data_IF_050242737791
#
_entry.id   IF_050242737791
#
_cell.length_a   1.000
_cell.length_b   1.000
_cell.length_c   1.000
_cell.angle_alpha   90.00
_cell.angle_beta   90.00
_cell.angle_gamma   90.00
#
_symmetry.space_group_name_H-M   'P 1'
#
loop_
_entity.id
_entity.type
_entity.pdbx_description
1 polymer ?
#
# COMPACT_ATOMS: atom_id res chain seq x y z
N UNK A 1 -9.39 -3.22 2.40
CA UNK A 1 -10.10 -3.15 3.51
C UNK A 1 -11.17 -1.98 2.92
N UNK A 2 -12.32 -1.98 3.16
CA UNK A 2 -13.34 -1.45 3.15
C UNK A 2 -13.92 -0.89 3.67
N UNK A 3 -14.21 0.90 3.90
CA UNK A 3 -15.36 1.17 5.15
C UNK A 3 -16.57 1.58 4.53
N UNK A 4 -17.71 1.79 5.78
CA UNK A 4 -19.04 2.43 4.99
C UNK A 4 -19.12 3.90 4.79
N UNK A 5 -18.05 4.22 4.49
CA UNK A 5 -17.73 5.79 3.42
C UNK A 5 -17.84 5.57 1.91
N UNK A 6 -17.11 4.56 1.63
CA UNK A 6 -17.00 3.30 0.59
C UNK A 6 -15.62 3.45 0.20
N UNK A 7 -14.81 4.12 0.85
CA UNK A 7 -13.65 4.36 1.24
C UNK A 7 -12.53 2.85 0.85
N UNK A 8 -11.97 2.59 0.56
CA UNK A 8 -11.06 1.58 -0.10
C UNK A 8 -9.26 1.33 0.20
N UNK A 9 -8.33 0.92 0.95
CA UNK A 9 -6.84 0.68 1.04
C UNK A 9 -6.72 -0.75 1.27
N UNK A 10 -5.88 -0.90 0.62
CA UNK A 10 -5.02 -2.29 0.11
C UNK A 10 -3.80 -2.27 1.21
N UNK A 11 -3.41 -3.03 1.84
CA UNK A 11 -2.03 -3.21 2.40
C UNK A 11 -1.73 -4.19 1.91
N UNK A 12 -0.33 -4.34 1.43
CA UNK A 12 0.23 -5.64 1.06
C UNK A 12 1.83 -5.53 1.51
N UNK A 13 2.50 -6.71 1.80
CA UNK A 13 3.66 -6.68 2.65
C UNK A 13 5.04 -6.92 1.56
N UNK A 14 5.88 -6.34 1.91
CA UNK A 14 7.37 -5.96 0.99
C UNK A 14 8.44 -7.33 1.30
N UNK A 15 9.30 -7.63 0.54
CA UNK A 15 10.05 -8.60 0.91
C UNK A 15 10.51 -8.41 2.03
N UNK A 16 10.80 -7.51 3.13
CA UNK A 16 11.28 -7.11 3.94
C UNK A 16 10.19 -7.47 5.43
N UNK A 17 8.77 -7.66 4.89
CA UNK A 17 7.57 -7.88 6.00
C UNK A 17 7.50 -6.36 6.36
N UNK A 18 7.61 -5.08 5.80
CA UNK A 18 7.35 -4.21 6.15
C UNK A 18 5.83 -3.69 5.46
N UNK A 19 4.69 -3.40 5.45
CA UNK A 19 3.90 -3.01 5.02
C UNK A 19 4.02 -2.12 3.86
N UNK A 20 3.32 -1.83 2.91
CA UNK A 20 3.21 -1.12 1.86
C UNK A 20 1.75 -0.64 1.07
N UNK A 21 1.25 0.35 1.60
CA UNK A 21 -0.29 0.80 1.58
C UNK A 21 -0.36 1.34 0.03
N UNK A 22 -1.71 1.03 -0.51
CA UNK A 22 -2.05 0.86 -2.06
C UNK A 22 -3.13 1.14 -2.39
N UNK A 23 -3.44 2.64 -3.20
CA UNK A 23 -4.78 3.04 -3.35
C UNK A 23 -4.82 3.28 -4.87
N UNK A 24 -5.80 2.15 -5.26
CA UNK A 24 -6.05 1.58 -6.37
C UNK A 24 -6.76 2.32 -7.13
N UNK A 25 -7.94 3.57 -6.44
CA UNK A 25 -8.37 4.47 -7.36
C UNK A 25 -7.95 5.49 -7.74
N UNK A 26 -6.34 5.74 -7.46
CA UNK A 26 -5.67 6.54 -8.39
C UNK A 26 -4.02 5.63 -8.57
N UNK A 27 -4.05 4.85 -8.35
CA UNK A 27 -2.50 4.09 -8.80
C UNK A 27 -1.68 4.18 -7.98
N UNK A 28 -1.50 4.92 -6.70
CA UNK A 28 -0.58 5.34 -6.03
C UNK A 28 -0.22 4.13 -4.76
N UNK A 29 1.54 3.97 -4.72
CA UNK A 29 1.56 3.35 -3.98
C UNK A 29 2.46 3.57 -2.67
N UNK A 30 2.72 3.31 -1.66
CA UNK A 30 3.85 3.76 -0.76
C UNK A 30 5.54 3.22 -0.92
N UNK A 31 5.28 2.24 -1.83
CA UNK A 31 6.77 1.95 -1.79
C UNK A 31 8.04 2.88 -2.56
N UNK A 32 8.74 2.98 -2.07
CA UNK A 32 10.10 2.86 -2.87
C UNK A 32 10.48 2.83 -4.27
N UNK A 33 10.00 2.05 -5.13
CA UNK A 33 9.84 1.51 -6.37
C UNK A 33 9.09 1.95 -7.21
N UNK A 34 7.87 2.76 -6.37
CA UNK A 34 6.82 3.47 -6.93
C UNK A 34 7.68 4.61 -7.49
N UNK A 35 7.87 5.12 -5.77
CA UNK A 35 8.44 6.95 -6.20
C UNK A 35 9.31 6.98 -7.15
N UNK A 36 10.48 5.75 -7.32
CA UNK A 36 11.79 5.86 -8.18
C UNK A 36 11.16 5.55 -9.41
N UNK A 37 10.44 4.52 -10.07
CA UNK A 37 10.07 3.82 -11.39
C UNK A 37 9.20 4.62 -12.24
N UNK A 38 7.66 5.28 -11.13
CA UNK A 38 6.68 5.47 -11.88
C UNK A 38 6.81 7.04 -11.40
N UNK A 39 6.97 8.32 -10.32
CA UNK A 39 7.06 9.25 -10.41
C UNK A 39 8.19 9.75 -11.04
N UNK A 40 9.41 9.55 -10.63
CA UNK A 40 10.58 9.68 -10.73
C UNK A 40 10.78 9.67 -12.52
N UNK A 41 11.26 8.41 -12.82
CA UNK A 41 11.69 7.83 -14.43
C UNK A 41 10.73 7.83 -15.06
N UNK A 42 9.30 7.58 -14.68
CA UNK A 42 8.33 7.88 -15.49
C UNK A 42 8.48 6.26 -16.74
N UNK A 43 9.37 5.20 -15.99
CA UNK A 43 9.54 4.25 -17.25
C UNK A 43 8.36 3.04 -16.73
N UNK A 44 7.65 2.77 -16.17
CA UNK A 44 6.30 2.01 -15.43
C UNK A 44 5.24 3.15 -15.15
N UNK A 45 3.88 2.35 -15.76
CA UNK A 45 2.84 3.03 -15.25
C UNK A 45 2.43 2.60 -13.90
N UNK A 46 3.08 1.82 -12.77
CA UNK A 46 2.27 1.00 -11.96
C UNK A 46 3.97 0.28 -10.99
N UNK A 47 3.69 0.33 -9.99
CA UNK A 47 4.57 -0.23 -9.65
C UNK A 47 3.97 -2.41 -9.41
N UNK A 48 4.83 -3.55 -8.78
CA UNK A 48 4.72 -4.37 -8.70
C UNK A 48 3.54 -4.80 -7.46
N UNK A 49 3.20 -4.54 -6.63
CA UNK A 49 2.40 -4.35 -5.58
C UNK A 49 1.01 -3.71 -6.32
N UNK A 50 0.86 -2.65 -6.69
CA UNK A 50 -0.18 -2.06 -7.60
C UNK A 50 -1.00 -3.36 -8.58
N UNK A 51 0.30 -3.75 -9.49
CA UNK A 51 -0.25 -4.84 -10.06
C UNK A 51 -0.61 -5.88 -9.64
N UNK A 52 0.17 -6.44 -8.39
CA UNK A 52 -0.21 -7.52 -7.70
C UNK A 52 -1.94 -7.59 -7.43
N UNK A 53 -2.24 -6.58 -6.90
CA UNK A 53 -3.68 -5.89 -6.08
C UNK A 53 -4.43 -6.00 -7.69
N UNK A 54 -4.11 -5.54 -8.75
CA UNK A 54 -5.55 -6.10 -9.87
C UNK A 54 -5.42 -7.25 -10.33
N UNK A 55 -4.10 -7.96 -10.23
CA UNK A 55 -4.62 -9.56 -10.34
C UNK A 55 -5.20 -10.01 -9.46
N UNK A 56 -4.80 -9.72 -8.17
CA UNK A 56 -6.04 -10.40 -7.13
C UNK A 56 -7.39 -10.40 -7.26
N UNK A 57 -7.75 -9.18 -7.59
CA UNK A 57 -9.09 -8.65 -8.40
C UNK A 57 -9.25 -9.31 -9.11
N UNK A 58 -8.82 -9.08 -10.41
CA UNK A 58 -9.23 -10.27 -11.61
C UNK A 58 -9.30 -11.49 -11.53
N UNK A 59 -8.82 -12.21 -10.52
CA UNK A 59 -8.55 -13.86 -10.37
C UNK A 59 -9.37 -14.28 -9.23
N UNK A 60 -10.25 -13.20 -8.39
CA UNK A 60 -11.00 -12.87 -7.20
C UNK A 60 -10.12 -13.80 -6.05
N UNK A 61 -9.13 -13.36 -6.01
CA UNK A 61 -8.47 -13.80 -4.49
C UNK A 61 -7.43 -12.58 -3.54
N UNK A 62 -8.57 -11.72 -3.83
CA UNK A 62 -8.74 -10.80 -2.97
C UNK A 62 -8.93 -10.77 -1.80
N UNK A 63 -8.72 -10.52 -0.22
CA UNK A 63 -8.74 -10.47 0.46
C UNK A 63 -9.51 -8.95 0.95
N UNK A 64 -11.18 -9.33 1.20
CA UNK A 64 -11.95 -7.93 1.48
C UNK A 64 -12.07 -8.19 2.49
N UNK A 65 -11.38 -7.08 3.37
CA UNK A 65 -11.74 -7.01 4.96
C UNK A 65 -12.89 -5.48 5.20
N UNK A 66 -13.71 -5.61 5.84
CA UNK A 66 -14.66 -4.46 6.42
C UNK A 66 -14.02 -3.78 7.28
N UNK A 67 -13.69 -2.75 8.22
CA UNK A 67 -13.67 -2.29 8.96
C UNK A 67 -14.57 -0.37 9.17
N UNK A 68 -14.35 0.41 10.21
CA UNK A 68 -14.79 1.06 10.22
C UNK A 68 -13.77 2.72 9.51
N UNK A 69 -14.35 4.00 9.62
CA UNK A 69 -13.58 4.82 9.26
C UNK A 69 -12.55 5.37 10.03
N UNK A 70 -12.45 4.72 11.12
CA UNK A 70 -11.51 5.26 12.69
C UNK A 70 -10.39 4.36 11.98
N UNK A 71 -11.01 2.91 11.93
CA UNK A 71 -9.62 2.04 11.67
C UNK A 71 -9.00 2.47 10.44
N UNK A 72 -9.30 2.45 9.14
CA UNK A 72 -9.32 3.14 8.35
C UNK A 72 -8.75 4.43 7.84
N UNK A 73 -8.52 5.56 8.49
CA UNK A 73 -8.06 6.92 8.82
C UNK A 73 -6.82 6.34 9.89
N UNK A 74 -6.76 5.59 10.66
CA UNK A 74 -5.51 4.87 11.12
C UNK A 74 -4.49 4.13 10.32
N UNK A 75 -5.27 3.80 9.58
CA UNK A 75 -4.09 3.15 8.07
C UNK A 75 -3.47 4.00 7.87
N UNK A 76 -4.08 5.12 7.11
CA UNK A 76 -3.93 6.47 6.32
C UNK A 76 -2.83 7.47 7.42
N UNK A 77 -2.92 7.51 8.42
CA UNK A 77 -2.47 7.92 9.23
C UNK A 77 -0.97 7.62 10.28
N UNK A 78 -0.99 6.77 10.12
CA UNK A 78 0.01 5.60 10.40
C UNK A 78 1.44 5.53 9.50
N UNK A 79 2.14 6.62 10.03
CA UNK A 79 3.59 6.81 9.73
C UNK A 79 4.09 5.68 10.27
N UNK A 80 5.65 5.58 9.54
CA UNK A 80 6.24 4.02 9.63
C UNK A 80 7.21 4.75 11.02
N UNK A 81 6.83 3.66 12.14
CA UNK A 81 7.45 3.58 13.16
C UNK A 81 9.68 3.32 12.54
N UNK A 82 10.15 4.20 12.58
CA UNK A 82 11.53 4.89 12.37
C UNK A 82 12.25 3.44 12.71
N UNK A 83 12.61 2.30 12.07
CA UNK A 83 13.76 1.42 11.85
C UNK A 83 14.80 2.07 11.74
N UNK A 84 15.22 2.57 12.85
CA UNK A 84 16.93 4.07 11.90
C UNK A 84 17.77 4.50 13.34
N UNK A 85 17.49 4.14 14.70
CA UNK A 85 18.81 4.84 15.29
C UNK A 85 18.97 3.52 15.62
N UNK A 86 20.39 3.58 15.00
CA UNK A 86 21.91 2.81 15.14
C UNK A 86 22.12 2.60 17.19
N UNK A 87 22.03 2.07 17.81
CA UNK A 87 23.01 1.73 18.40
C UNK A 87 23.84 1.22 18.52
N UNK A 88 25.36 2.22 18.68
CA UNK A 88 26.79 2.57 18.56
C UNK A 88 27.03 1.22 19.50
N UNK A 89 27.73 0.56 18.80
CA UNK A 89 28.58 -0.40 19.31
C UNK A 89 30.39 -0.02 18.94
#
# INVERSE_FOLDING_TARGET
>A
MVSPSGRAVYQVLGSSGKPYTCYVSCHFCTCPAFAFAVLRKNDSLVCKHILAIYLSQATGTCQELSGSDQQLAGILLAEEEEEGLGTVC
#
